data_IF_875145079316
#
_entry.id   IF_875145079316
#
_cell.length_a   1.000
_cell.length_b   1.000
_cell.length_c   1.000
_cell.angle_alpha   90.00
_cell.angle_beta   90.00
_cell.angle_gamma   90.00
#
_symmetry.space_group_name_H-M   'P 1'
#
loop_
_entity.id
_entity.type
_entity.pdbx_description
1 polymer ?
#
# COMPACT_ATOMS: atom_id res chain seq x y z
N UNK A 1 53.73 -56.41 -9.14
CA UNK A 1 53.19 -56.95 -8.02
C UNK A 1 53.16 -55.90 -6.70
N UNK A 2 52.41 -55.51 -6.36
CA UNK A 2 51.11 -56.03 -6.44
C UNK A 2 50.66 -54.14 -5.93
N UNK A 3 49.27 -54.34 -6.83
CA UNK A 3 48.25 -53.26 -6.82
C UNK A 3 47.50 -53.19 -5.14
N UNK A 4 47.34 -51.63 -4.57
CA UNK A 4 46.68 -51.10 -4.25
C UNK A 4 45.51 -49.79 -4.43
N UNK A 5 44.69 -50.19 -4.97
CA UNK A 5 43.71 -49.25 -5.51
C UNK A 5 43.02 -48.92 -4.01
N UNK A 6 43.07 -47.33 -3.89
CA UNK A 6 42.53 -46.95 -2.92
C UNK A 6 41.11 -46.43 -3.25
N UNK A 7 40.47 -47.28 -3.08
CA UNK A 7 38.76 -47.65 -3.37
C UNK A 7 38.23 -46.80 -2.50
N UNK A 8 37.49 -45.70 -3.04
CA UNK A 8 36.29 -44.87 -2.60
C UNK A 8 35.43 -45.51 -1.16
N UNK A 9 36.02 -44.81 -0.14
CA UNK A 9 34.88 -45.65 0.81
C UNK A 9 33.33 -45.99 0.32
N UNK A 10 32.84 -47.37 1.02
CA UNK A 10 31.15 -47.64 0.20
C UNK A 10 30.60 -46.18 0.76
N UNK A 11 30.60 -45.52 2.01
CA UNK A 11 30.32 -44.47 2.49
C UNK A 11 30.29 -43.38 1.65
N UNK A 12 31.64 -42.56 1.03
CA UNK A 12 32.11 -41.37 0.30
C UNK A 12 30.86 -41.78 -1.26
N UNK A 13 31.29 -43.09 -1.66
CA UNK A 13 30.57 -43.43 -3.39
C UNK A 13 29.09 -43.10 -3.62
N UNK A 14 28.61 -43.19 -1.84
CA UNK A 14 26.70 -43.19 -1.61
C UNK A 14 26.21 -41.37 -1.52
N UNK A 15 27.57 -41.00 -0.58
CA UNK A 15 27.21 -39.74 -0.50
C UNK A 15 27.21 -39.10 -1.63
N UNK A 16 28.40 -39.30 -2.76
CA UNK A 16 28.57 -38.83 -3.94
C UNK A 16 27.28 -39.10 -4.66
N UNK A 17 27.13 -39.88 -4.54
CA UNK A 17 25.24 -40.50 -5.49
C UNK A 17 24.47 -40.12 -4.97
N UNK A 18 24.24 -39.50 -3.90
CA UNK A 18 22.91 -38.56 -3.02
C UNK A 18 23.29 -37.19 -3.47
N UNK A 19 24.26 -36.91 -4.04
CA UNK A 19 24.49 -35.05 -3.92
C UNK A 19 23.89 -35.25 -5.46
N UNK A 20 24.59 -36.01 -6.66
CA UNK A 20 23.39 -36.00 -8.06
C UNK A 20 22.59 -36.42 -7.85
N UNK A 21 21.57 -37.29 -7.05
CA UNK A 21 20.45 -37.79 -6.73
C UNK A 21 19.09 -36.32 -6.93
N UNK A 22 20.14 -35.37 -5.52
CA UNK A 22 19.51 -34.41 -4.97
C UNK A 22 19.30 -32.92 -6.40
N UNK A 23 21.09 -33.31 -7.21
CA UNK A 23 20.62 -32.27 -8.42
C UNK A 23 19.92 -32.34 -9.02
N UNK A 24 19.52 -33.76 -9.42
CA UNK A 24 18.61 -34.30 -10.67
C UNK A 24 17.18 -34.02 -10.23
N UNK A 25 16.75 -33.95 -9.06
CA UNK A 25 15.44 -33.81 -7.97
C UNK A 25 15.22 -32.15 -8.72
N UNK A 26 16.39 -31.30 -8.29
CA UNK A 26 15.95 -29.92 -8.24
C UNK A 26 15.86 -29.62 -9.71
N UNK A 27 16.31 -29.97 -10.34
CA UNK A 27 16.45 -30.03 -12.18
C UNK A 27 14.87 -30.70 -12.54
N UNK A 28 14.22 -31.21 -11.96
CA UNK A 28 12.79 -31.77 -12.09
C UNK A 28 11.80 -30.46 -11.80
N UNK A 29 12.00 -29.93 -10.12
CA UNK A 29 11.60 -29.15 -9.51
C UNK A 29 11.39 -28.43 -10.83
N UNK A 30 12.74 -27.77 -11.20
CA UNK A 30 12.55 -25.97 -12.17
C UNK A 30 11.08 -26.57 -13.75
N UNK A 31 11.62 -27.55 -14.14
CA UNK A 31 10.75 -28.60 -15.04
C UNK A 31 9.37 -28.48 -14.98
N UNK A 32 9.11 -28.78 -13.19
CA UNK A 32 7.61 -28.76 -13.24
C UNK A 32 7.16 -27.52 -12.62
N UNK A 33 7.46 -26.66 -12.20
CA UNK A 33 7.33 -25.47 -11.84
C UNK A 33 7.05 -24.39 -12.60
N UNK A 34 7.84 -24.98 -14.15
CA UNK A 34 7.57 -24.03 -15.42
C UNK A 34 6.65 -24.59 -16.33
N UNK A 35 6.23 -25.80 -16.41
CA UNK A 35 4.61 -26.63 -16.53
C UNK A 35 3.92 -25.82 -15.69
N UNK A 36 3.87 -26.14 -14.58
CA UNK A 36 3.04 -25.68 -13.51
C UNK A 36 2.42 -24.09 -13.70
N UNK A 37 3.36 -22.74 -14.16
CA UNK A 37 3.38 -21.64 -14.19
C UNK A 37 2.64 -21.22 -15.28
N UNK A 38 2.25 -22.27 -15.98
CA UNK A 38 1.68 -21.84 -17.67
C UNK A 38 0.04 -22.75 -17.17
N UNK A 39 -0.37 -23.64 -16.43
CA UNK A 39 -1.33 -24.25 -15.90
C UNK A 39 -2.78 -23.31 -15.05
N UNK A 40 -3.47 -23.87 -14.90
CA UNK A 40 -4.58 -23.74 -13.96
C UNK A 40 -4.27 -23.49 -12.32
N UNK A 41 -4.82 -22.51 -11.77
CA UNK A 41 -4.61 -22.21 -10.20
C UNK A 41 -4.45 -24.09 -9.50
N UNK A 42 -5.31 -25.01 -9.72
CA UNK A 42 -4.85 -26.33 -8.90
C UNK A 42 -3.92 -27.19 -9.70
N UNK A 43 -3.60 -26.51 -10.93
CA UNK A 43 -2.65 -27.61 -11.62
C UNK A 43 -1.00 -26.89 -10.33
N UNK A 44 -1.05 -25.66 -10.29
CA UNK A 44 -0.35 -25.66 -9.55
C UNK A 44 -0.18 -25.69 -8.28
N UNK A 45 -1.08 -25.86 -7.80
CA UNK A 45 -1.51 -26.65 -6.20
C UNK A 45 -0.88 -28.13 -6.19
N UNK A 46 -1.68 -28.76 -7.22
CA UNK A 46 -1.01 -29.92 -7.08
C UNK A 46 0.69 -30.77 -7.56
N UNK A 47 1.31 -29.65 -8.83
CA UNK A 47 2.50 -29.53 -8.88
C UNK A 47 3.39 -29.23 -7.28
N UNK A 48 2.89 -28.31 -6.59
CA UNK A 48 3.29 -28.48 -5.39
C UNK A 48 3.50 -29.24 -4.55
N UNK A 49 2.15 -29.88 -3.77
CA UNK A 49 1.95 -31.00 -3.29
C UNK A 49 3.33 -32.55 -4.01
N UNK A 50 3.12 -32.47 -5.50
CA UNK A 50 4.04 -33.37 -5.26
C UNK A 50 5.13 -33.54 -5.64
N UNK A 51 5.66 -31.65 -5.40
CA UNK A 51 7.47 -31.70 -5.04
C UNK A 51 7.37 -31.97 -4.02
N UNK A 52 6.78 -31.93 -2.77
CA UNK A 52 7.22 -32.05 -1.09
C UNK A 52 7.00 -33.60 -1.23
N UNK A 53 6.23 -34.08 -1.73
CA UNK A 53 5.80 -35.33 -2.02
C UNK A 53 7.57 -36.39 -2.37
N UNK A 54 8.03 -35.75 -2.93
CA UNK A 54 9.27 -36.60 -3.97
C UNK A 54 10.47 -36.10 -3.09
N UNK A 55 10.54 -34.77 -2.47
CA UNK A 55 11.24 -34.52 -1.79
C UNK A 55 11.43 -35.40 -0.64
N UNK A 56 10.62 -35.60 0.07
CA UNK A 56 10.27 -36.45 1.33
C UNK A 56 10.54 -37.52 1.29
N UNK A 57 10.16 -38.36 -0.07
CA UNK A 57 10.40 -39.52 -0.05
C UNK A 57 12.15 -39.87 -0.73
N UNK A 58 12.62 -39.13 -1.33
CA UNK A 58 14.31 -38.95 -1.63
C UNK A 58 15.17 -39.13 -0.17
N UNK A 59 14.59 -37.81 0.38
CA UNK A 59 15.26 -37.73 1.99
C UNK A 59 15.15 -39.12 3.01
N UNK A 60 13.76 -39.63 3.17
CA UNK A 60 13.86 -40.54 3.98
C UNK A 60 14.92 -41.87 3.28
N UNK A 61 14.83 -42.15 1.78
CA UNK A 61 15.83 -43.16 1.08
C UNK A 61 17.44 -43.18 1.68
N UNK A 62 17.56 -41.53 1.20
CA UNK A 62 18.66 -41.56 1.36
C UNK A 62 19.15 -41.53 2.68
N UNK A 63 18.35 -41.27 3.70
CA UNK A 63 18.57 -42.11 5.14
C UNK A 63 18.37 -43.11 5.71
N UNK A 64 18.01 -44.33 4.97
CA UNK A 64 17.83 -45.62 5.27
C UNK A 64 19.07 -46.00 4.49
N UNK A 65 19.69 -45.04 3.42
CA UNK A 65 20.83 -45.93 2.71
C UNK A 65 21.82 -45.99 3.88
N UNK A 66 22.08 -44.65 4.22
CA UNK A 66 23.10 -44.60 5.37
C UNK A 66 22.94 -44.87 6.41
N UNK A 67 21.87 -45.26 6.89
CA UNK A 67 21.24 -46.22 8.13
C UNK A 67 22.04 -47.97 7.55
N UNK A 68 21.83 -48.10 6.65
CA UNK A 68 22.35 -49.58 6.30
C UNK A 68 23.92 -49.40 5.85
N UNK A 69 24.60 -48.70 5.55
CA UNK A 69 25.81 -48.81 5.26
C UNK A 69 26.77 -48.41 6.55
N UNK A 70 26.04 -48.14 7.90
CA UNK A 70 26.20 -48.08 9.00
C UNK A 70 25.87 -48.92 9.43
N UNK A 71 24.57 -49.69 9.81
CA UNK A 71 24.68 -51.25 10.11
C UNK A 71 26.01 -52.12 9.51
N UNK A 72 25.94 -52.26 7.97
CA UNK A 72 26.84 -53.18 7.55
C UNK A 72 28.14 -52.75 7.69
N UNK A 73 28.94 -51.70 8.25
CA UNK A 73 30.13 -51.69 8.45
C UNK A 73 30.37 -51.32 10.04
N UNK A 74 29.75 -52.02 10.82
CA UNK A 74 30.01 -52.50 11.98
C UNK A 74 31.06 -51.48 12.95
N UNK A 75 30.49 -49.92 12.91
CA UNK A 75 31.00 -49.55 14.30
C UNK A 75 29.91 -48.53 14.59
N UNK A 76 30.31 -49.21 16.31
CA UNK A 76 29.66 -48.25 17.07
C UNK A 76 30.24 -47.02 17.39
N UNK A 77 29.32 -45.75 17.83
CA UNK A 77 29.80 -44.63 17.31
C UNK A 77 30.45 -44.44 19.03
N UNK A 78 31.31 -43.55 18.92
CA UNK A 78 30.19 -41.69 20.05
C UNK A 78 30.18 -40.86 19.19
N UNK A 79 28.74 -40.41 19.40
CA UNK A 79 28.46 -38.65 19.72
C UNK A 79 29.07 -37.92 19.19
N UNK A 80 28.16 -36.54 19.11
CA UNK A 80 28.12 -35.09 18.69
C UNK A 80 29.23 -34.74 19.50
N UNK A 81 29.89 -33.93 18.75
CA UNK A 81 30.85 -32.72 19.54
C UNK A 81 31.43 -31.31 18.65
N UNK A 82 31.17 -30.59 19.52
CA UNK A 82 31.72 -29.42 19.08
C UNK A 82 33.13 -29.01 19.19
N UNK A 83 34.09 -28.25 18.39
CA UNK A 83 35.05 -27.14 18.85
C UNK A 83 36.17 -27.54 19.35
N UNK A 84 37.22 -27.76 19.45
CA UNK A 84 38.40 -26.78 19.72
C UNK A 84 40.04 -27.62 19.94
N UNK A 85 40.89 -26.44 19.63
CA UNK A 85 42.60 -26.49 19.99
C UNK A 85 43.64 -27.56 20.40
N UNK A 86 44.50 -28.10 20.21
CA UNK A 86 45.39 -27.84 20.18
C UNK A 86 46.55 -28.47 19.38
N UNK A 87 47.89 -28.20 19.12
CA UNK A 87 49.85 -28.69 19.33
C UNK A 87 49.79 -29.47 18.24
N UNK A 88 50.75 -28.38 17.32
CA UNK A 88 52.12 -28.61 17.20
C UNK A 88 52.73 -30.20 16.69
N UNK A 89 53.36 -30.35 15.16
CA UNK A 89 54.37 -30.47 15.22
C UNK A 89 54.48 -30.31 13.33
N UNK A 90 55.48 -30.03 12.73
CA UNK A 90 55.73 -29.02 11.31
C UNK A 90 56.10 -30.09 10.29
N UNK A 91 55.50 -29.79 9.15
CA UNK A 91 56.46 -29.03 8.07
C UNK A 91 55.72 -28.61 7.34
N UNK A 92 56.54 -27.66 6.36
CA UNK A 92 55.87 -27.02 5.05
C UNK A 92 54.88 -27.53 3.81
N UNK A 93 54.64 -26.52 3.21
CA UNK A 93 54.16 -25.60 3.06
C UNK A 93 53.35 -25.16 1.74
N UNK A 94 52.90 -23.98 1.90
CA UNK A 94 52.24 -23.00 0.54
C UNK A 94 50.99 -23.37 0.49
N UNK A 95 49.94 -22.23 1.53
CA UNK A 95 48.65 -22.25 1.16
C UNK A 95 48.19 -20.78 0.99
N UNK A 96 48.35 -19.79 0.00
CA UNK A 96 48.33 -18.56 -0.27
C UNK A 96 46.56 -18.50 -0.62
N UNK A 97 45.92 -18.11 0.42
CA UNK A 97 44.27 -17.34 0.44
C UNK A 97 44.30 -16.48 1.43
N UNK A 98 43.72 -15.28 1.36
CA UNK A 98 43.39 -14.05 1.68
C UNK A 98 41.80 -14.69 2.36
N UNK A 99 41.17 -14.84 3.94
CA UNK A 99 40.21 -14.95 4.14
C UNK A 99 39.05 -13.81 3.50
N UNK A 100 38.47 -14.17 2.63
CA UNK A 100 37.11 -13.08 2.60
C UNK A 100 35.97 -13.73 2.95
N UNK A 101 35.43 -13.16 4.13
CA UNK A 101 33.89 -13.11 5.21
C UNK A 101 33.05 -12.41 4.01
N UNK A 102 32.39 -13.70 3.41
CA UNK A 102 31.27 -13.67 2.31
C UNK A 102 30.37 -13.21 3.63
N UNK A 103 29.72 -12.13 3.58
CA UNK A 103 28.40 -11.54 4.49
C UNK A 103 27.29 -12.54 3.52
N UNK A 104 26.70 -13.28 4.44
CA UNK A 104 25.60 -14.07 4.01
C UNK A 104 24.17 -13.89 3.32
N UNK A 105 24.11 -14.00 2.09
CA UNK A 105 22.89 -13.46 0.91
C UNK A 105 22.40 -12.64 2.31
N UNK A 106 21.68 -13.34 3.37
CA UNK A 106 20.49 -12.82 3.92
C UNK A 106 21.26 -11.76 4.82
N UNK A 107 21.92 -11.55 5.00
CA UNK A 107 22.43 -10.40 6.15
C UNK A 107 22.46 -9.09 5.04
N UNK A 108 22.58 -8.93 3.56
CA UNK A 108 23.32 -7.88 2.68
C UNK A 108 21.46 -7.67 2.10
N UNK A 109 20.42 -8.52 2.45
CA UNK A 109 19.21 -8.42 2.09
C UNK A 109 18.25 -7.78 3.16
N UNK A 110 18.80 -8.10 4.26
CA UNK A 110 18.09 -7.40 5.40
C UNK A 110 18.38 -5.78 5.98
N UNK A 111 20.03 -5.95 5.27
CA UNK A 111 20.54 -4.58 5.55
C UNK A 111 20.13 -3.35 4.54
N UNK A 112 19.76 -3.96 3.47
CA UNK A 112 18.78 -3.14 2.24
C UNK A 112 17.57 -2.87 2.36
N UNK A 113 16.53 -3.77 3.14
CA UNK A 113 15.50 -3.19 3.20
C UNK A 113 15.05 -2.51 4.47
N UNK A 114 16.79 -2.89 5.50
CA UNK A 114 16.38 -2.06 6.74
C UNK A 114 16.56 -0.17 5.88
N UNK A 115 17.37 -0.49 5.04
CA UNK A 115 18.14 0.82 4.16
C UNK A 115 16.91 1.58 3.32
N UNK A 116 16.17 0.79 3.32
CA UNK A 116 14.92 1.01 1.92
C UNK A 116 14.01 2.15 3.10
N UNK A 117 13.38 1.30 4.31
CA UNK A 117 12.48 1.45 5.46
C UNK A 117 13.13 2.72 6.02
N UNK A 118 14.76 2.95 6.21
CA UNK A 118 15.34 4.56 6.70
C UNK A 118 15.26 5.57 5.70
N UNK A 119 15.31 5.34 4.41
CA UNK A 119 15.07 5.82 3.72
C UNK A 119 13.66 7.10 3.00
N UNK A 120 12.62 5.93 2.77
CA UNK A 120 11.28 6.06 3.28
C UNK A 120 10.69 6.76 4.39
N UNK A 121 11.41 6.26 5.83
CA UNK A 121 10.88 6.98 7.04
C UNK A 121 11.27 8.97 6.78
N UNK A 122 12.97 8.37 6.06
CA UNK A 122 12.99 9.88 6.23
C UNK A 122 12.98 11.13 5.05
N UNK A 123 12.08 10.48 4.07
CA UNK A 123 11.10 10.79 2.98
C UNK A 123 10.06 11.39 3.83
N UNK A 124 9.11 10.59 4.61
CA UNK A 124 7.72 10.85 4.69
C UNK A 124 8.24 11.84 5.73
N UNK A 125 9.23 12.17 6.98
CA UNK A 125 9.16 12.84 7.55
C UNK A 125 9.81 14.63 7.22
N UNK A 126 10.41 14.79 5.81
CA UNK A 126 10.88 15.49 4.80
C UNK A 126 9.30 16.14 4.41
N UNK A 127 8.38 14.88 3.74
CA UNK A 127 6.99 15.34 3.51
C UNK A 127 5.94 15.91 4.44
N UNK A 128 6.51 15.17 5.53
CA UNK A 128 5.62 16.08 6.95
C UNK A 128 5.65 17.12 7.15
N UNK A 129 7.06 17.64 7.25
CA UNK A 129 7.52 19.02 7.78
C UNK A 129 7.18 19.54 6.71
N UNK A 130 7.72 19.52 5.15
CA UNK A 130 6.66 20.04 4.60
C UNK A 130 5.33 20.47 4.52
N UNK A 131 4.76 19.31 4.77
CA UNK A 131 2.92 19.79 4.89
C UNK A 131 2.78 20.73 6.17
N UNK A 132 3.29 20.73 7.05
CA UNK A 132 3.31 21.57 7.93
C UNK A 132 3.56 23.14 7.70
N UNK A 133 4.55 23.09 6.99
CA UNK A 133 5.30 24.31 6.17
C UNK A 133 4.41 24.68 4.91
N UNK A 134 3.16 24.25 4.64
CA UNK A 134 2.58 23.93 3.12
C UNK A 134 1.46 25.14 3.59
N UNK A 135 1.76 26.01 2.19
CA UNK A 135 0.98 27.50 1.90
C UNK A 135 -0.46 27.22 2.45
N UNK A 136 -0.93 26.35 2.18
CA UNK A 136 -2.39 25.84 2.89
C UNK A 136 -2.64 26.06 4.75
N UNK A 137 -1.52 25.47 4.77
CA UNK A 137 -1.46 25.29 6.55
C UNK A 137 -1.55 27.09 7.00
N UNK A 138 -0.30 27.42 6.15
CA UNK A 138 -0.20 28.94 7.20
C UNK A 138 -1.75 29.78 6.73
N UNK A 139 -2.41 29.23 5.51
CA UNK A 139 -3.73 29.47 5.06
C UNK A 139 -4.48 29.35 6.49
N UNK A 140 -4.65 28.27 6.57
CA UNK A 140 -5.54 27.39 7.47
C UNK A 140 -5.32 28.27 8.92
N UNK A 141 -4.20 28.43 9.43
CA UNK A 141 -3.76 28.98 10.21
C UNK A 141 -4.08 30.33 10.69
N UNK A 142 -4.13 31.42 9.73
CA UNK A 142 -4.76 32.86 9.53
C UNK A 142 -5.83 32.99 9.81
N UNK A 143 -6.16 31.93 9.28
CA UNK A 143 -8.13 32.04 9.17
C UNK A 143 -8.55 31.35 10.42
N UNK A 144 -8.29 30.40 11.12
CA UNK A 144 -8.49 30.49 12.87
C UNK A 144 -7.93 31.22 13.54
N UNK A 145 -6.17 31.86 13.07
CA UNK A 145 -6.28 33.21 14.23
C UNK A 145 -7.29 34.67 14.01
N UNK A 146 -7.75 34.51 12.78
CA UNK A 146 -8.73 35.53 12.61
C UNK A 146 -10.11 35.21 13.80
N UNK A 147 -10.28 34.08 13.79
CA UNK A 147 -11.69 33.57 14.17
C UNK A 147 -12.25 33.64 15.64
N UNK A 148 -10.58 33.23 15.99
CA UNK A 148 -10.45 33.03 17.98
C UNK A 148 -10.68 34.15 18.68
N UNK A 149 -10.58 35.63 17.79
CA UNK A 149 -10.89 36.57 18.67
C UNK A 149 -12.43 36.32 19.04
N UNK A 150 -13.15 36.19 17.99
CA UNK A 150 -15.29 36.45 18.03
C UNK A 150 -15.27 34.92 18.68
N UNK A 151 -14.63 34.14 19.19
CA UNK A 151 -14.63 33.07 19.77
C UNK A 151 -15.59 32.00 18.90
N UNK A 152 -15.14 32.07 17.62
CA UNK A 152 -15.88 31.37 16.22
C UNK A 152 -14.58 29.74 16.13
N UNK A 153 -15.18 28.97 15.72
CA UNK A 153 -14.31 27.85 15.44
C UNK A 153 -14.59 27.38 14.13
N UNK A 154 -13.40 26.58 13.33
CA UNK A 154 -13.76 25.86 11.98
C UNK A 154 -14.54 24.92 12.10
N UNK A 155 -15.63 24.95 11.05
CA UNK A 155 -16.43 22.98 11.35
C UNK A 155 -15.86 22.57 9.52
N UNK A 156 -15.05 21.58 9.50
CA UNK A 156 -15.45 20.46 8.53
C UNK A 156 -16.56 20.17 7.82
N UNK A 157 -16.68 20.56 6.79
CA UNK A 157 -17.63 20.39 5.87
C UNK A 157 -17.55 19.49 4.79
N UNK A 158 -17.76 18.28 4.38
CA UNK A 158 -17.39 17.52 3.43
C UNK A 158 -17.03 18.72 1.93
N UNK A 159 -16.21 18.82 0.89
CA UNK A 159 -15.67 19.09 -0.46
C UNK A 159 -16.21 18.98 -1.03
N UNK A 160 -17.58 19.11 -1.31
CA UNK A 160 -18.31 17.93 -2.23
C UNK A 160 -18.99 19.88 -2.99
N UNK A 161 -19.94 19.16 -4.36
CA UNK A 161 -20.43 20.41 -4.74
C UNK A 161 -21.72 21.34 -3.98
N UNK A 162 -21.96 20.44 -2.82
CA UNK A 162 -22.91 21.14 -1.99
C UNK A 162 -22.42 21.78 -1.05
N UNK A 163 -21.34 21.96 -0.72
CA UNK A 163 -20.82 22.55 0.63
C UNK A 163 -20.97 23.78 1.29
N UNK A 164 -21.39 24.85 0.12
CA UNK A 164 -22.04 25.96 0.54
C UNK A 164 -23.50 26.00 1.14
N UNK A 165 -24.17 24.94 0.69
CA UNK A 165 -25.68 24.64 1.23
C UNK A 165 -25.88 23.30 2.54
N UNK A 166 -24.46 22.76 2.28
CA UNK A 166 -24.13 21.90 3.70
C UNK A 166 -23.40 22.77 4.88
N UNK A 167 -22.94 24.13 4.91
CA UNK A 167 -22.71 25.18 5.52
C UNK A 167 -23.75 25.41 6.04
N UNK A 168 -24.61 26.16 5.37
CA UNK A 168 -25.68 26.70 5.63
C UNK A 168 -26.53 25.78 6.56
N UNK A 169 -26.99 24.86 6.14
CA UNK A 169 -27.63 23.65 6.95
C UNK A 169 -27.44 23.64 8.13
N UNK A 170 -25.56 23.16 8.50
CA UNK A 170 -25.19 23.21 9.81
C UNK A 170 -25.53 24.29 10.72
N UNK A 171 -25.38 25.68 10.02
CA UNK A 171 -25.62 26.48 10.94
C UNK A 171 -26.87 27.03 11.26
N UNK A 172 -27.52 26.59 10.68
CA UNK A 172 -29.53 26.57 11.27
C UNK A 172 -29.66 25.40 11.98
N UNK A 173 -29.00 24.22 11.61
CA UNK A 173 -28.79 23.07 12.49
C UNK A 173 -28.43 23.62 14.40
N UNK A 174 -27.34 24.25 14.15
CA UNK A 174 -26.87 25.20 15.45
C UNK A 174 -28.00 25.79 16.02
N UNK A 175 -28.88 26.42 15.00
CA UNK A 175 -29.96 27.55 15.67
C UNK A 175 -31.14 26.65 16.13
N UNK A 176 -31.23 25.43 16.34
CA UNK A 176 -32.26 24.78 16.29
C UNK A 176 -33.54 24.55 15.44
N UNK A 177 -32.50 24.54 13.99
CA UNK A 177 -33.82 24.34 12.86
C UNK A 177 -33.27 23.18 12.18
N UNK A 178 -33.60 22.27 12.12
CA UNK A 178 -32.87 21.16 11.35
C UNK A 178 -33.31 21.62 9.96
N UNK A 179 -32.68 21.45 8.83
CA UNK A 179 -32.58 21.65 7.40
C UNK A 179 -31.81 21.15 6.48
N UNK A 180 -32.28 20.19 5.84
CA UNK A 180 -31.33 19.77 4.24
C UNK A 180 -30.40 20.56 3.73
N UNK A 181 -29.31 20.31 3.16
CA UNK A 181 -28.60 21.15 1.65
C UNK A 181 -29.77 20.89 0.56
N UNK A 182 -30.67 19.76 0.30
CA UNK A 182 -31.62 19.87 -0.83
C UNK A 182 -32.36 20.76 -0.45
N UNK A 183 -33.07 20.85 0.84
CA UNK A 183 -34.14 21.82 1.14
C UNK A 183 -33.45 23.46 0.54
N UNK A 184 -32.16 23.60 1.10
CA UNK A 184 -31.81 25.25 0.96
C UNK A 184 -31.43 25.54 -0.51
N UNK A 185 -31.07 24.54 -1.50
CA UNK A 185 -31.23 23.98 -2.82
C UNK A 185 -32.34 24.53 -3.83
N UNK A 186 -33.73 24.06 -2.98
CA UNK A 186 -35.04 24.54 -3.58
C UNK A 186 -35.41 25.49 -2.96
N UNK A 187 -34.92 26.07 -2.12
CA UNK A 187 -35.65 27.49 -1.35
C UNK A 187 -35.04 28.38 -2.06
N UNK A 188 -33.14 28.04 -2.38
CA UNK A 188 -32.60 29.89 -3.19
C UNK A 188 -32.94 29.11 -4.53
N UNK A 189 -33.30 28.37 -5.35
CA UNK A 189 -34.20 28.23 -6.68
C UNK A 189 -35.29 28.63 -6.74
N UNK A 190 -36.32 28.57 -5.96
CA UNK A 190 -37.71 28.86 -5.70
C UNK A 190 -37.37 30.72 -5.84
N UNK A 191 -36.56 31.51 -5.03
CA UNK A 191 -36.24 32.80 -4.64
C UNK A 191 -35.85 33.12 -6.02
N UNK A 192 -34.64 32.76 -6.19
CA UNK A 192 -34.22 33.42 -7.51
C UNK A 192 -35.18 33.37 -9.09
N UNK A 193 -35.98 32.48 -8.99
CA UNK A 193 -37.02 32.42 -9.88
C UNK A 193 -38.04 33.17 -9.74
N UNK A 194 -38.47 33.53 -8.71
CA UNK A 194 -39.64 34.45 -8.04
C UNK A 194 -39.31 35.93 -8.41
N UNK A 195 -38.08 36.01 -8.19
CA UNK A 195 -36.96 37.86 -8.07
C UNK A 195 -36.29 37.52 -9.31
N UNK A 196 -37.15 36.76 -10.68
CA UNK A 196 -35.89 36.86 -11.91
C UNK A 196 -35.13 38.21 -11.78
N UNK A 197 -35.29 39.52 -11.87
CA UNK A 197 -35.05 41.15 -12.69
C UNK A 197 -33.91 41.02 -12.04
N UNK A 198 -33.76 40.92 -10.59
CA UNK A 198 -32.57 41.27 -9.36
C UNK A 198 -31.53 40.17 -9.32
N UNK A 199 -31.86 38.75 -9.95
CA UNK A 199 -30.66 38.07 -10.30
C UNK A 199 -30.04 37.57 -11.82
N UNK A 200 -31.00 38.23 -12.75
CA UNK A 200 -30.69 37.99 -13.84
C UNK A 200 -29.12 38.69 -14.38
N UNK A 201 -29.05 39.90 -13.81
CA UNK A 201 -27.61 40.76 -14.30
C UNK A 201 -26.67 40.57 -13.79
N UNK A 202 -26.43 39.24 -12.64
CA UNK A 202 -25.73 38.54 -12.20
C UNK A 202 -25.09 37.35 -12.55
N UNK A 203 -25.95 37.18 -13.45
CA UNK A 203 -26.30 35.40 -14.10
C UNK A 203 -25.14 35.41 -15.62
N UNK A 204 -24.54 35.13 -15.85
CA UNK A 204 -23.77 35.26 -17.13
C UNK A 204 -23.63 34.00 -17.48
N UNK A 205 -23.52 33.47 -19.13
CA UNK A 205 -23.35 32.65 -20.04
C UNK A 205 -21.66 32.63 -19.93
N UNK A 206 -21.04 31.10 -20.54
CA UNK A 206 -19.74 31.15 -20.48
C UNK A 206 -18.89 32.45 -21.35
N UNK A 207 -20.10 32.40 -22.30
CA UNK A 207 -19.10 34.02 -22.89
C UNK A 207 -19.18 35.05 -22.32
N UNK A 208 -19.42 35.35 -21.54
CA UNK A 208 -20.12 36.92 -20.17
C UNK A 208 -21.48 37.39 -20.87
N UNK A 209 -22.23 36.52 -21.53
CA UNK A 209 -23.05 37.63 -21.95
C UNK A 209 -24.55 36.99 -21.16
N UNK A 210 -25.50 38.12 -20.84
CA UNK A 210 -26.55 38.08 -20.01
C UNK A 210 -27.27 36.75 -20.26
N UNK A 211 -28.25 36.02 -19.32
CA UNK A 211 -28.43 35.00 -19.63
C UNK A 211 -30.17 34.71 -20.40
N UNK A 212 -30.63 34.49 -21.63
CA UNK A 212 -31.63 34.45 -21.86
C UNK A 212 -33.10 33.61 -20.86
N UNK A 213 -33.92 33.58 -21.26
CA UNK A 213 -34.97 33.15 -20.67
C UNK A 213 -34.95 31.69 -20.49
N UNK A 214 -34.49 30.91 -21.48
CA UNK A 214 -34.20 29.34 -21.32
C UNK A 214 -33.23 29.05 -20.69
N UNK A 215 -31.80 29.81 -20.64
CA UNK A 215 -31.03 29.62 -19.53
C UNK A 215 -31.22 29.47 -18.30
N UNK A 216 -31.80 30.63 -18.15
CA UNK A 216 -32.24 31.28 -16.93
C UNK A 216 -33.10 30.18 -15.84
N UNK A 217 -34.24 29.49 -17.01
CA UNK A 217 -34.67 28.80 -16.00
C UNK A 217 -34.16 27.41 -16.02
N UNK A 218 -33.13 26.76 -16.99
CA UNK A 218 -31.93 25.67 -16.70
C UNK A 218 -30.92 25.96 -15.63
N UNK A 219 -30.91 27.42 -15.48
CA UNK A 219 -30.27 27.84 -14.33
C UNK A 219 -30.85 27.11 -12.72
N UNK A 220 -31.99 27.78 -12.91
CA UNK A 220 -33.05 27.38 -11.64
C UNK A 220 -33.17 26.20 -11.66
N UNK A 221 -33.16 25.15 -12.03
CA UNK A 221 -33.20 23.61 -12.59
C UNK A 221 -32.04 22.94 -11.58
N UNK A 222 -30.70 23.55 -12.31
CA UNK A 222 -29.33 23.15 -11.62
C UNK A 222 -29.30 24.04 -10.32
N UNK A 223 -29.69 24.85 -9.95
CA UNK A 223 -29.44 25.48 -8.67
C UNK A 223 -30.49 24.27 -7.83
N UNK A 224 -31.50 23.69 -8.29
CA UNK A 224 -32.04 22.71 -7.55
C UNK A 224 -31.51 21.42 -7.12
N UNK A 225 -31.24 20.73 -8.15
CA UNK A 225 -30.52 19.64 -7.91
C UNK A 225 -29.45 19.61 -7.34
N UNK A 226 -28.92 18.37 -6.04
CA UNK A 226 -27.74 18.26 -5.91
C UNK A 226 -26.47 18.04 -7.16
N UNK A 227 -25.26 18.26 -6.03
CA UNK A 227 -24.09 18.00 -6.98
C UNK A 227 -24.15 16.69 -7.81
N UNK A 228 -24.45 15.64 -7.03
CA UNK A 228 -23.97 13.93 -7.24
C UNK A 228 -25.01 14.57 -8.60
N UNK A 229 -26.18 14.80 -8.77
CA UNK A 229 -27.07 15.10 -10.31
C UNK A 229 -27.02 15.95 -11.34
N UNK A 230 -25.78 16.61 -11.44
CA UNK A 230 -25.51 17.53 -11.88
C UNK A 230 -26.08 19.31 -11.94
N UNK A 231 -26.31 19.47 -10.28
CA UNK A 231 -26.54 20.65 -9.80
C UNK A 231 -25.52 21.48 -10.04
N UNK A 232 -25.52 22.76 -9.83
CA UNK A 232 -24.66 24.10 -10.10
C UNK A 232 -24.52 23.78 -8.35
N UNK A 233 -23.18 24.79 -8.52
CA UNK A 233 -22.02 25.13 -7.35
C UNK A 233 -22.83 26.29 -6.93
N UNK A 234 -23.07 26.31 -5.60
CA UNK A 234 -23.69 27.61 -5.24
C UNK A 234 -22.79 28.47 -5.01
N UNK A 235 -23.02 29.57 -5.08
CA UNK A 235 -22.11 31.06 -5.31
C UNK A 235 -23.04 31.99 -4.42
N UNK A 236 -22.49 33.40 -4.82
CA UNK A 236 -23.22 34.74 -4.98
C UNK A 236 -24.57 34.91 -4.82
N UNK A 237 -25.36 34.72 -5.84
CA UNK A 237 -26.92 34.39 -5.76
C UNK A 237 -27.66 33.62 -5.32
N UNK A 238 -26.28 32.79 -5.40
CA UNK A 238 -27.68 31.78 -4.16
C UNK A 238 -27.65 31.62 -2.28
N UNK A 239 -26.33 32.57 -1.90
CA UNK A 239 -26.45 33.27 -0.74
C UNK A 239 -26.99 34.23 -0.39
N UNK A 240 -27.69 34.96 -1.24
CA UNK A 240 -28.39 35.96 -1.27
C UNK A 240 -29.89 35.83 -1.42
N UNK A 241 -29.96 34.62 -2.15
CA UNK A 241 -31.49 34.51 -1.98
C UNK A 241 -31.52 33.58 -0.75
N UNK A 242 -30.42 32.62 -0.23
CA UNK A 242 -30.55 32.11 0.79
C UNK A 242 -30.76 33.29 2.34
N UNK A 243 -30.35 34.00 2.34
CA UNK A 243 -30.14 34.94 3.37
C UNK A 243 -31.46 35.64 3.61
N UNK A 244 -31.93 35.95 1.73
CA UNK A 244 -33.34 36.89 1.75
C UNK A 244 -34.85 35.75 2.90
N UNK A 245 -34.64 34.66 2.25
CA UNK A 245 -35.29 33.46 2.41
C UNK A 245 -35.41 32.90 3.82
N UNK A 246 -34.13 33.04 4.67
CA UNK A 246 -33.93 32.56 5.75
C UNK A 246 -34.74 33.83 6.56
N UNK A 247 -34.26 35.10 6.24
CA UNK A 247 -34.14 36.67 6.76
C UNK A 247 -33.29 36.53 7.71
N UNK A 248 -32.50 36.45 7.10
CA UNK A 248 -30.97 35.87 8.34
C UNK A 248 -29.42 36.60 7.64
N UNK A 249 -29.16 37.53 8.24
CA UNK A 249 -27.34 38.04 7.69
C UNK A 249 -26.95 36.71 7.67
N UNK A 250 -25.76 36.38 6.13
CA UNK A 250 -25.23 35.68 5.88
C UNK A 250 -23.44 36.51 6.28
N UNK A 251 -22.84 35.74 6.45
CA UNK A 251 -21.40 36.12 6.95
C UNK A 251 -20.59 35.46 5.95
N UNK A 252 -19.78 35.79 5.30
CA UNK A 252 -18.85 35.08 4.43
C UNK A 252 -17.14 35.77 4.66
#
# INVERSE_FOLDING_TARGET
>A
MSEEECGDSPMEELLSRQRKEKKDLQAKFLAMKKTAKSGNKKQQKESGEEMIKMEKEMEERHKREVEEIKEKSGAAAPQEVKSGEKGEEKEEGGAFYKEKTTKGKNQKRMERKAEERKKQAAAASVDEEAAKTSMRTMEMKAVVETLLPRGLSLVDIPPDGDCLFHAVAHQLTIGGKECLGADLRRRAAAFIRSHKDDFLPFLSTEDGDILDEFQFEEYCVKVEKEACSGGQWGGEPELRALAETLQRKIEV
#
